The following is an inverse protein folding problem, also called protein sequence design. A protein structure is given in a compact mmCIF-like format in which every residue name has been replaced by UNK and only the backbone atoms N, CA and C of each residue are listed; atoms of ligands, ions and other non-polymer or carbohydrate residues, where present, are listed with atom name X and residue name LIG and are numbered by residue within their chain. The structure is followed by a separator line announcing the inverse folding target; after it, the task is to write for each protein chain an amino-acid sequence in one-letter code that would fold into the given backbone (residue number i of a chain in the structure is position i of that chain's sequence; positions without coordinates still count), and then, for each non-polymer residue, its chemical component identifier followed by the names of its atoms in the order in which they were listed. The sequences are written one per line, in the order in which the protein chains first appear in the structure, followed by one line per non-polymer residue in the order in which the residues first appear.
data_IF_836087581044
#
_entry.id   IF_836087581044
#
_cell.length_a   1.000
_cell.length_b   1.000
_cell.length_c   1.000
_cell.angle_alpha   90.00
_cell.angle_beta   90.00
_cell.angle_gamma   90.00
#
_symmetry.space_group_name_H-M   'P 1'
#
loop_
_entity.id
_entity.type
_entity.pdbx_description
1 polymer ?
#
# COMPACT_ATOMS: atom_id res chain seq x y z
N UNK A 1 -18.11 -32.78 -6.22
CA UNK A 1 -18.20 -31.40 -6.18
C UNK A 1 -18.08 -31.15 -4.80
N UNK A 2 -17.12 -30.36 -3.97
CA UNK A 2 -17.01 -29.83 -2.86
C UNK A 2 -17.00 -28.44 -2.69
N UNK A 3 -17.92 -27.78 -2.27
CA UNK A 3 -18.03 -26.18 -1.80
C UNK A 3 -16.72 -26.14 -0.89
N UNK A 4 -15.93 -25.74 -1.02
CA UNK A 4 -14.72 -25.30 0.28
C UNK A 4 -15.22 -23.40 0.19
N UNK A 5 -15.60 -23.01 1.25
CA UNK A 5 -16.03 -21.80 1.50
C UNK A 5 -14.47 -21.35 1.40
N UNK A 6 -14.47 -20.35 0.34
CA UNK A 6 -13.55 -19.79 0.40
C UNK A 6 -13.26 -18.94 0.91
N UNK A 7 -12.57 -18.75 2.41
CA UNK A 7 -12.43 -17.55 3.19
C UNK A 7 -10.44 -17.52 2.60
N UNK A 8 -10.63 -16.56 1.51
CA UNK A 8 -9.68 -15.82 1.07
C UNK A 8 -8.38 -15.57 3.09
N UNK A 9 -7.23 -16.60 2.83
CA UNK A 9 -6.69 -16.26 4.01
C UNK A 9 -5.77 -14.50 3.76
N UNK A 10 -5.74 -13.59 4.32
CA UNK A 10 -5.63 -12.55 4.24
C UNK A 10 -3.98 -12.48 4.22
N UNK A 11 -3.27 -13.66 5.18
CA UNK A 11 -1.96 -13.48 5.38
C UNK A 11 -1.79 -14.26 4.36
N UNK A 12 -2.07 -14.87 3.65
CA UNK A 12 -1.67 -15.58 2.07
C UNK A 12 -1.34 -14.63 0.95
N UNK A 13 -2.60 -14.03 0.76
CA UNK A 13 -2.62 -12.59 -0.02
C UNK A 13 -1.50 -11.46 0.39
N UNK A 14 -1.10 -11.42 1.61
CA UNK A 14 -0.19 -10.48 2.23
C UNK A 14 1.30 -10.76 1.48
N UNK A 15 1.61 -12.37 1.57
CA UNK A 15 2.74 -12.93 1.64
C UNK A 15 2.96 -12.87 0.19
N UNK A 16 2.07 -12.86 -0.76
CA UNK A 16 1.61 -13.21 -1.98
C UNK A 16 2.57 -11.10 -2.21
N UNK A 17 1.74 -10.48 -2.34
CA UNK A 17 2.58 -9.02 -2.60
C UNK A 17 3.48 -8.58 -1.92
N UNK A 18 4.08 -9.15 -0.87
CA UNK A 18 5.27 -9.12 -0.59
C UNK A 18 6.01 -9.45 -0.96
N UNK A 19 6.21 -10.82 -1.41
CA UNK A 19 7.35 -11.66 -2.47
C UNK A 19 6.80 -10.87 -3.99
N UNK A 20 6.17 -10.22 -4.39
CA UNK A 20 6.52 -9.42 -5.74
C UNK A 20 6.87 -7.96 -5.42
N UNK A 21 6.78 -7.53 -4.58
CA UNK A 21 7.24 -6.13 -4.23
C UNK A 21 8.63 -6.77 -3.89
N UNK A 22 8.96 -7.29 -3.51
CA UNK A 22 10.72 -7.59 -2.94
C UNK A 22 11.18 -8.27 -4.49
N UNK A 23 10.59 -9.02 -5.59
CA UNK A 23 10.96 -9.13 -6.54
C UNK A 23 11.41 -7.70 -7.56
N UNK A 24 10.51 -6.81 -7.66
CA UNK A 24 10.82 -5.56 -7.91
C UNK A 24 12.21 -4.17 -7.38
N UNK A 25 12.04 -4.79 -6.29
CA UNK A 25 12.71 -3.55 -5.41
C UNK A 25 14.31 -4.32 -5.18
N UNK A 26 14.71 -5.10 -5.60
CA UNK A 26 16.13 -5.81 -5.31
C UNK A 26 16.32 -7.45 -5.82
N UNK A 27 17.48 -7.42 -6.48
CA UNK A 27 17.78 -8.67 -7.25
C UNK A 27 18.00 -10.10 -6.47
N UNK A 28 18.75 -9.28 -4.86
CA UNK A 28 18.99 -11.17 -3.41
C UNK A 28 17.57 -10.99 -3.08
N UNK A 29 16.80 -11.58 -3.73
CA UNK A 29 15.12 -12.65 -2.94
C UNK A 29 14.81 -14.20 -3.67
N UNK A 30 15.02 -15.02 -2.12
CA UNK A 30 14.86 -16.29 -2.71
C UNK A 30 13.16 -16.31 -2.15
N UNK A 31 12.46 -16.85 -2.95
CA UNK A 31 10.88 -16.87 -3.26
C UNK A 31 11.19 -18.39 -2.56
N UNK A 32 10.32 -19.33 -1.57
CA UNK A 32 9.64 -20.29 -1.07
C UNK A 32 7.88 -20.90 -1.73
N UNK A 33 7.64 -20.75 -2.67
CA UNK A 33 6.10 -21.02 -3.08
C UNK A 33 5.64 -22.16 -3.39
N UNK A 34 4.34 -22.23 -3.69
CA UNK A 34 3.86 -23.79 -3.95
C UNK A 34 3.08 -23.16 -5.55
N UNK A 35 2.82 -24.82 -6.43
CA UNK A 35 1.82 -24.61 -7.49
C UNK A 35 0.81 -23.44 -7.55
N UNK A 36 0.00 -23.09 -6.62
CA UNK A 36 -0.95 -22.70 -6.64
C UNK A 36 -0.50 -20.93 -6.28
N UNK A 37 0.41 -20.53 -6.57
CA UNK A 37 1.11 -19.23 -6.60
C UNK A 37 1.41 -19.03 -7.55
N UNK A 38 1.40 -19.37 -8.83
CA UNK A 38 1.82 -19.40 -9.65
C UNK A 38 0.65 -18.70 -10.95
N UNK A 39 -0.34 -19.03 -10.92
CA UNK A 39 -1.70 -18.52 -11.04
C UNK A 39 -2.36 -17.30 -10.53
N UNK A 40 -2.78 -16.45 -11.27
CA UNK A 40 -3.54 -15.28 -10.76
C UNK A 40 -2.87 -14.16 -10.81
N UNK A 41 -1.89 -14.11 -11.05
CA UNK A 41 -0.42 -12.59 -11.15
C UNK A 41 -1.20 -11.51 -12.57
N UNK A 42 -1.89 -10.95 -11.90
CA UNK A 42 -1.91 -9.97 -13.51
C UNK A 42 -0.68 -9.63 -13.66
N UNK A 43 -1.17 -8.36 -15.02
CA UNK A 43 0.42 -8.49 -15.85
C UNK A 43 1.85 -7.18 -14.66
N UNK A 44 2.73 -7.49 -14.46
CA UNK A 44 3.56 -6.99 -13.61
C UNK A 44 3.65 -5.36 -14.02
N UNK A 45 3.47 -5.20 -15.61
CA UNK A 45 3.50 -3.43 -15.87
C UNK A 45 2.39 -3.33 -15.66
N UNK A 46 1.35 -3.30 -15.64
CA UNK A 46 0.21 -2.66 -15.59
C UNK A 46 -0.10 -2.37 -13.92
N UNK A 47 0.62 -3.18 -13.16
CA UNK A 47 0.68 -3.53 -11.53
C UNK A 47 1.35 -2.15 -11.45
N UNK A 48 2.40 -1.72 -11.92
CA UNK A 48 3.15 -0.89 -11.94
C UNK A 48 2.85 0.50 -12.56
N UNK A 49 2.18 0.48 -13.38
CA UNK A 49 1.14 1.21 -13.88
C UNK A 49 0.38 2.27 -13.00
N UNK A 50 -0.26 1.40 -12.50
CA UNK A 50 -1.56 1.78 -11.18
C UNK A 50 -0.86 2.09 -10.48
N UNK A 51 0.40 2.22 -9.93
CA UNK A 51 1.30 2.60 -8.69
C UNK A 51 1.00 4.16 -8.40
N UNK A 52 1.04 4.38 -6.72
CA UNK A 52 0.68 6.12 -6.49
C UNK A 52 2.10 6.19 -5.84
N UNK A 53 2.97 7.10 -6.82
CA UNK A 53 4.32 7.37 -6.26
C UNK A 53 4.49 8.54 -5.89
N UNK A 54 4.82 9.13 -4.29
CA UNK A 54 4.88 10.36 -3.56
C UNK A 54 6.57 10.34 -3.14
N UNK A 55 6.53 11.74 -3.45
CA UNK A 55 8.10 11.78 -2.88
C UNK A 55 8.06 12.99 -1.81
N UNK A 56 9.11 13.30 -0.95
CA UNK A 56 9.07 14.81 -0.48
C UNK A 56 9.35 15.67 -1.44
N UNK A 57 9.49 17.04 -1.15
CA UNK A 57 9.00 17.84 -1.47
C UNK A 57 8.50 18.60 -2.76
N UNK A 58 7.35 16.73 -3.21
CA UNK A 58 6.98 16.96 -4.32
C UNK A 58 5.59 18.33 -4.27
N UNK A 59 5.44 18.78 -5.38
CA UNK A 59 4.22 19.70 -5.30
C UNK A 59 2.72 18.85 -5.64
N UNK A 60 1.91 18.36 -4.77
CA UNK A 60 0.65 16.71 -5.45
C UNK A 60 -0.59 18.27 -4.63
N UNK A 61 -1.34 18.25 -5.34
CA UNK A 61 -3.05 18.47 -4.80
C UNK A 61 -3.61 17.43 -4.13
N UNK A 62 -3.57 17.75 -2.69
CA UNK A 62 -4.22 16.64 -1.49
C UNK A 62 -5.36 15.91 -2.46
N UNK A 63 -6.45 16.09 -2.81
CA UNK A 63 -7.71 15.75 -3.06
C UNK A 63 -7.41 14.61 -4.56
N UNK A 64 -6.25 15.29 -5.26
CA UNK A 64 -6.19 14.36 -6.67
C UNK A 64 -5.38 13.11 -5.80
N UNK A 65 -4.11 13.38 -4.86
CA UNK A 65 -3.74 12.22 -4.37
C UNK A 65 -5.05 11.49 -3.67
N UNK A 66 -5.93 11.63 -2.93
CA UNK A 66 -7.32 10.85 -2.61
C UNK A 66 -7.46 9.88 -3.80
N UNK A 67 -7.90 10.92 -5.07
CA UNK A 67 -8.44 10.37 -6.01
C UNK A 67 -7.67 9.24 -6.78
N UNK A 68 -6.97 9.70 -6.69
CA UNK A 68 -5.92 8.27 -7.15
C UNK A 68 -5.70 6.53 -6.14
N UNK A 69 -5.68 7.07 -4.66
CA UNK A 69 -5.93 6.32 -3.59
C UNK A 69 -7.09 5.58 -4.37
N UNK A 70 -8.07 6.20 -4.46
CA UNK A 70 -9.00 5.58 -5.22
C UNK A 70 -9.19 4.53 -6.06
N UNK A 71 -8.37 5.39 -6.92
CA UNK A 71 -8.49 4.25 -8.07
C UNK A 71 -7.62 3.13 -8.18
N UNK A 72 -6.90 2.55 -7.28
CA UNK A 72 -6.10 2.04 -6.91
C UNK A 72 -6.76 1.01 -5.77
N UNK A 73 -8.12 1.25 -5.33
CA UNK A 73 -8.78 0.51 -5.25
C UNK A 73 -8.76 0.33 -3.14
N UNK A 74 -8.52 1.57 -3.19
CA UNK A 74 -8.45 1.77 -1.63
C UNK A 74 -9.57 2.65 -0.98
N UNK A 75 -10.03 2.52 0.20
CA UNK A 75 -11.29 2.93 0.66
C UNK A 75 -11.00 3.87 2.01
N UNK A 76 -11.55 4.98 1.75
CA UNK A 76 -11.94 6.11 2.46
C UNK A 76 -12.15 5.56 4.12
N UNK A 77 -11.50 5.67 5.27
CA UNK A 77 -11.86 5.53 6.57
C UNK A 77 -11.52 5.95 7.57
N UNK A 78 -12.29 7.05 8.00
CA UNK A 78 -11.37 8.35 9.12
C UNK A 78 -11.65 7.63 10.61
N UNK A 79 -12.63 6.26 10.44
CA UNK A 79 -12.91 6.04 11.89
C UNK A 79 -12.01 4.99 12.46
N UNK A 80 -12.24 3.41 11.53
CA UNK A 80 -11.24 2.41 11.78
C UNK A 80 -10.19 2.77 10.72
N UNK A 81 -8.66 2.50 11.30
CA UNK A 81 -7.42 2.33 10.45
C UNK A 81 -7.22 0.89 10.05
N UNK A 82 -7.66 0.45 8.77
CA UNK A 82 -7.60 -1.40 8.25
C UNK A 82 -6.84 -1.03 7.62
N UNK A 83 -6.49 -2.04 6.59
CA UNK A 83 -5.73 -2.37 5.89
C UNK A 83 -6.84 -2.47 4.59
N UNK A 84 -5.62 -1.81 3.07
CA UNK A 84 -6.57 -1.27 2.23
C UNK A 84 -7.01 -0.19 2.32
N UNK A 85 -7.16 0.30 3.39
CA UNK A 85 -8.17 1.80 3.96
C UNK A 85 -6.99 2.80 3.84
N UNK A 86 -7.30 4.24 3.71
CA UNK A 86 -6.61 5.32 4.19
C UNK A 86 -7.86 6.00 5.11
N UNK A 87 -7.03 7.15 5.61
CA UNK A 87 -7.70 8.39 6.30
C UNK A 87 -7.17 9.32 6.45
N UNK A 88 -7.98 10.38 6.66
CA UNK A 88 -7.57 12.05 6.84
C UNK A 88 -7.65 12.95 7.98
N UNK A 89 -6.23 13.20 8.59
CA UNK A 89 -6.37 13.87 9.84
C UNK A 89 -5.74 15.20 9.44
N UNK A 90 -6.57 16.58 9.06
CA UNK A 90 -5.49 17.88 8.37
C UNK A 90 -5.29 17.65 7.13
N UNK A 91 -4.02 17.91 7.16
CA UNK A 91 -3.21 18.01 6.40
C UNK A 91 -2.49 16.30 6.34
N UNK A 92 -2.55 15.13 7.29
CA UNK A 92 -1.81 13.95 7.27
C UNK A 92 -3.11 13.18 6.65
N UNK A 93 -1.93 12.64 5.57
CA UNK A 93 -3.26 11.05 4.98
C UNK A 93 -2.05 9.94 5.63
N UNK A 94 -2.72 8.90 6.14
CA UNK A 94 -2.51 8.15 6.43
C UNK A 94 -2.89 6.47 5.68
N UNK A 95 -2.04 5.82 5.14
CA UNK A 95 -2.58 4.57 4.26
C UNK A 95 -2.01 3.18 4.95
N UNK A 96 -2.88 2.30 4.97
CA UNK A 96 -2.63 1.34 5.26
C UNK A 96 -2.14 -0.08 4.16
N UNK A 97 -1.40 0.06 3.37
CA UNK A 97 -1.35 -1.14 2.55
C UNK A 97 -1.84 -2.63 2.80
N UNK A 98 -2.53 -3.39 2.13
CA UNK A 98 -3.37 -4.83 1.97
C UNK A 98 -1.84 -5.38 1.73
N UNK A 99 -0.61 -5.00 1.23
CA UNK A 99 0.51 -6.14 1.92
C UNK A 99 1.23 -5.52 2.81
N UNK A 100 1.44 -4.39 3.12
CA UNK A 100 2.18 -4.88 4.65
C UNK A 100 1.87 -4.46 5.75
N UNK A 101 2.47 -4.80 6.42
CA UNK A 101 2.50 -4.95 8.11
C UNK A 101 2.26 -3.27 9.23
N UNK A 102 2.94 -2.41 8.19
CA UNK A 102 3.30 -1.07 8.60
C UNK A 102 2.35 -0.19 7.89
N UNK A 103 1.79 1.01 7.89
CA UNK A 103 0.98 1.93 7.57
C UNK A 103 2.34 3.24 6.90
N UNK A 104 2.03 3.92 6.04
CA UNK A 104 2.33 5.15 5.75
C UNK A 104 2.20 6.26 6.23
N UNK A 105 2.67 7.39 6.20
CA UNK A 105 2.12 8.71 6.49
C UNK A 105 2.35 9.26 5.79
N UNK A 106 1.60 10.68 5.29
CA UNK A 106 1.86 11.50 4.12
C UNK A 106 1.60 13.32 4.82
N UNK A 107 2.66 13.74 5.18
CA UNK A 107 2.27 14.75 5.81
C UNK A 107 2.52 16.22 4.63
N UNK A 108 1.57 17.24 4.54
CA UNK A 108 1.15 17.53 3.15
C UNK A 108 1.68 19.07 3.92
N UNK A 109 2.52 20.38 3.56
CA UNK A 109 1.70 21.64 4.00
C UNK A 109 0.99 22.66 2.67
N UNK A 110 -0.19 22.47 2.53
CA UNK A 110 -0.33 23.20 1.72
C UNK A 110 -0.86 21.93 0.59
N UNK A 111 0.36 22.50 -0.42
CA UNK A 111 -0.06 21.45 -1.66
C UNK A 111 1.35 20.44 -2.03
N UNK A 112 2.43 20.64 -0.72
CA UNK A 112 3.55 20.34 -0.49
C UNK A 112 3.62 19.21 0.16
N UNK A 113 4.37 18.14 -0.56
CA UNK A 113 4.65 16.62 0.89
C UNK A 113 5.77 17.50 1.56
N UNK A 114 5.51 17.83 2.91
CA UNK A 114 6.76 17.88 4.17
C UNK A 114 7.53 16.93 4.67
N UNK A 115 6.87 15.71 4.36
CA UNK A 115 7.38 14.80 5.72
C UNK A 115 6.73 13.02 4.97
N UNK A 116 7.61 12.15 4.93
CA UNK A 116 6.98 10.72 4.39
C UNK A 116 7.42 9.95 5.48
N UNK A 117 6.64 9.14 6.27
CA UNK A 117 7.15 7.70 7.03
C UNK A 117 6.26 6.70 7.10
N UNK A 118 6.98 5.55 7.35
CA UNK A 118 6.30 4.51 8.04
C UNK A 118 6.08 4.29 9.46
N UNK A 119 4.49 3.91 9.58
CA UNK A 119 4.08 3.78 11.21
C UNK A 119 4.05 2.70 11.55
N UNK A 120 3.45 2.33 12.26
CA UNK A 120 2.79 1.23 13.54
C UNK A 120 1.19 1.53 12.86
N UNK A 121 0.62 0.95 12.46
CA UNK A 121 -0.81 1.31 11.93
C UNK A 121 -1.81 1.26 13.45
N UNK A 122 -1.15 0.80 14.11
CA UNK A 122 -2.05 0.27 15.42
C UNK A 122 -1.73 1.23 16.62
N UNK A 123 -0.42 1.75 17.19
CA UNK A 123 -0.09 2.64 18.43
C UNK A 123 0.49 3.64 17.50
N UNK A 124 0.62 4.08 16.04
CA UNK A 124 0.66 5.42 15.44
C UNK A 124 2.47 5.90 15.29
N UNK A 125 2.85 4.89 16.05
CA UNK A 125 4.36 5.61 15.68
C UNK A 125 4.79 5.53 14.83
N UNK A 126 6.03 6.67 14.93
CA UNK A 126 6.66 6.59 13.76
C UNK A 126 8.01 5.34 13.46
N UNK A 127 7.95 4.48 12.87
CA UNK A 127 9.32 3.35 12.54
C UNK A 127 9.93 4.29 12.08
N UNK A 128 10.09 4.43 11.17
CA UNK A 128 11.07 5.64 10.14
C UNK A 128 10.57 6.92 8.91
N UNK A 129 11.38 7.71 8.45
CA UNK A 129 11.44 8.64 7.68
C UNK A 129 11.70 8.30 6.36
N UNK A 130 10.94 8.98 5.76
CA UNK A 130 11.22 8.01 3.97
C UNK A 130 11.23 9.19 3.03
N UNK A 131 12.01 9.11 2.05
CA UNK A 131 12.31 10.46 1.00
C UNK A 131 11.09 10.07 -0.35
N UNK A 132 10.87 8.83 -0.49
CA UNK A 132 9.70 8.32 -1.08
C UNK A 132 8.97 7.09 -1.20
N UNK A 133 7.55 7.07 -0.85
CA UNK A 133 6.55 6.22 -1.01
C UNK A 133 6.10 5.48 -2.11
N UNK A 134 5.82 4.49 -2.27
CA UNK A 134 5.28 3.69 -3.54
C UNK A 134 4.11 3.14 -3.15
N UNK A 135 2.45 3.66 -3.51
CA UNK A 135 1.40 2.69 -3.09
C UNK A 135 1.13 2.00 -4.18
N UNK A 136 1.10 0.35 -4.06
CA UNK A 136 0.89 -0.46 -5.22
C UNK A 136 -1.11 -0.58 -4.70
N UNK A 137 -1.79 -1.03 -5.86
CA UNK A 137 -3.22 -1.13 -6.00
C UNK A 137 -3.55 -2.72 -5.24
N UNK A 138 -4.80 -1.87 -3.77
CA UNK A 138 -4.95 -3.40 -2.84
C UNK A 138 -5.22 -4.33 -3.14
N UNK A 139 -5.99 -4.32 -4.30
CA UNK A 139 -5.97 -5.31 -5.51
C UNK A 139 -5.84 -5.68 -7.11
#
# INVERSE_FOLDING_TARGET
YIEKDASINEEIDRLRLASTSSLVSRQDVIIVASVSCIYGLGNPEDYKSMMVAVAKGQTIDRDEMLMRLIDIQYERNDVAFERSRFRVRGDCVEVWPSYEEYGFRIELWGDEVESLAIINPTSGEVISQQDHLFIYPAK
#
